data_IF_022675787269
#
_entry.id   IF_022675787269
#
_cell.length_a   1.000
_cell.length_b   1.000
_cell.length_c   1.000
_cell.angle_alpha   90.00
_cell.angle_beta   90.00
_cell.angle_gamma   90.00
#
_symmetry.space_group_name_H-M   'P 1'
#
loop_
_entity.id
_entity.type
_entity.pdbx_description
1 polymer ?
#
# COMPACT_ATOMS: atom_id res chain seq x y z
N UNK A 1 16.07 -8.73 -19.87
CA UNK A 1 16.51 -8.83 -18.36
C UNK A 1 15.91 -8.62 -17.23
N UNK A 2 15.13 -9.35 -16.70
CA UNK A 2 13.80 -9.32 -15.99
C UNK A 2 14.12 -8.71 -14.74
N UNK A 3 14.46 -7.54 -14.21
CA UNK A 3 14.66 -7.12 -12.87
C UNK A 3 14.16 -7.77 -11.80
N UNK A 4 14.99 -8.89 -11.06
CA UNK A 4 14.57 -9.51 -9.69
C UNK A 4 14.42 -8.51 -8.59
N UNK A 5 13.50 -8.29 -8.00
CA UNK A 5 13.87 -7.57 -6.68
C UNK A 5 13.28 -8.28 -5.47
N UNK A 6 14.27 -8.34 -4.69
CA UNK A 6 13.85 -9.35 -2.95
C UNK A 6 13.24 -8.06 -1.74
N UNK A 7 13.14 -8.19 -1.08
CA UNK A 7 13.01 -7.30 0.36
C UNK A 7 13.99 -6.67 0.53
N UNK A 8 15.39 -7.51 0.64
CA UNK A 8 16.79 -6.76 1.18
C UNK A 8 16.80 -5.49 -0.24
N UNK A 9 16.93 -6.15 -0.98
CA UNK A 9 17.22 -4.83 -2.27
C UNK A 9 16.18 -3.81 -2.46
N UNK A 10 14.28 -4.16 -2.16
CA UNK A 10 13.81 -3.09 -2.17
C UNK A 10 14.04 -2.08 -0.77
N UNK A 11 14.20 -2.40 0.32
CA UNK A 11 14.90 -1.79 1.38
C UNK A 11 16.20 -1.28 1.70
N UNK A 12 16.95 -1.62 0.21
CA UNK A 12 18.11 -0.80 0.08
C UNK A 12 18.05 0.39 -1.19
N UNK A 13 16.51 0.62 -1.72
CA UNK A 13 16.33 1.31 -2.64
C UNK A 13 15.96 3.06 -2.10
N UNK A 14 16.19 4.05 -2.00
CA UNK A 14 15.96 5.27 -2.38
C UNK A 14 15.00 5.78 -2.60
N UNK A 15 14.00 7.11 -2.07
CA UNK A 15 13.31 7.37 -3.03
C UNK A 15 13.45 8.25 -4.46
N UNK A 16 14.51 8.44 -4.52
CA UNK A 16 14.46 8.91 -5.95
C UNK A 16 15.18 7.40 -6.72
N UNK A 17 16.03 6.46 -6.34
CA UNK A 17 16.01 5.05 -6.65
C UNK A 17 14.39 4.47 -7.42
N UNK A 18 12.85 4.81 -6.61
CA UNK A 18 12.38 4.16 -7.01
C UNK A 18 11.52 4.67 -7.87
N UNK A 19 11.53 6.24 -7.77
CA UNK A 19 11.18 7.22 -9.52
C UNK A 19 11.81 6.91 -10.81
N UNK A 20 13.10 6.72 -10.21
CA UNK A 20 13.97 6.03 -11.31
C UNK A 20 13.55 5.00 -12.15
N UNK A 21 13.00 3.79 -11.32
CA UNK A 21 12.90 3.00 -11.78
C UNK A 21 11.40 3.19 -12.28
N UNK A 22 10.35 3.88 -11.46
CA UNK A 22 9.20 4.42 -12.44
C UNK A 22 9.09 5.09 -13.64
N UNK A 23 10.16 5.71 -13.85
CA UNK A 23 10.45 6.65 -15.18
C UNK A 23 11.43 5.55 -15.79
N UNK A 24 11.73 4.60 -15.76
CA UNK A 24 11.74 3.06 -17.13
C UNK A 24 10.78 2.68 -17.92
N UNK A 25 9.76 2.41 -17.35
CA UNK A 25 8.37 2.70 -17.63
C UNK A 25 7.72 1.63 -17.19
N UNK A 26 6.39 1.30 -17.45
CA UNK A 26 5.15 0.00 -16.85
C UNK A 26 6.22 -1.24 -16.96
N UNK A 27 6.91 -1.92 -17.47
CA UNK A 27 7.16 -3.11 -17.80
C UNK A 27 8.43 -2.79 -16.55
N UNK A 28 9.51 -2.08 -16.16
CA UNK A 28 9.67 -1.86 -14.53
C UNK A 28 9.17 -1.45 -13.82
N UNK A 29 8.43 -1.21 -13.77
CA UNK A 29 7.26 -0.49 -12.14
C UNK A 29 6.53 -1.34 -11.95
N UNK A 30 5.90 -2.20 -13.03
CA UNK A 30 5.17 -3.97 -13.18
C UNK A 30 5.98 -4.92 -12.21
N UNK A 31 7.32 -5.22 -12.47
CA UNK A 31 8.07 -5.91 -11.75
C UNK A 31 8.09 -5.55 -10.56
N UNK A 32 8.83 -4.59 -10.12
CA UNK A 32 8.79 -3.82 -8.84
C UNK A 32 7.38 -4.15 -8.07
N UNK A 33 6.33 -3.47 -8.72
CA UNK A 33 5.38 -3.29 -7.76
C UNK A 33 4.19 -4.94 -8.05
N UNK A 34 5.09 -6.00 -8.55
CA UNK A 34 4.34 -7.37 -8.82
C UNK A 34 5.13 -7.84 -7.19
N UNK A 35 6.75 -7.96 -7.23
CA UNK A 35 7.39 -7.87 -6.39
C UNK A 35 6.88 -7.76 -4.90
N UNK A 36 6.20 -6.58 -4.60
CA UNK A 36 5.74 -5.22 -3.42
C UNK A 36 4.43 -6.16 -2.65
N UNK A 37 3.81 -7.26 -4.31
CA UNK A 37 2.35 -7.34 -3.77
C UNK A 37 2.95 -8.50 -3.40
N UNK A 38 3.71 -9.61 -4.00
CA UNK A 38 3.55 -10.70 -3.32
C UNK A 38 4.59 -11.10 -2.46
N UNK A 39 4.90 -9.99 -1.53
CA UNK A 39 5.41 -10.38 0.09
C UNK A 39 4.38 -9.41 0.83
N UNK A 40 3.03 -9.46 0.77
CA UNK A 40 1.89 -8.97 1.36
C UNK A 40 0.99 -10.08 1.73
N UNK A 41 0.36 -9.92 2.48
CA UNK A 41 -0.75 -11.22 2.72
C UNK A 41 -2.07 -10.18 2.15
N UNK A 42 -2.70 -11.29 1.22
CA UNK A 42 -4.14 -11.05 1.31
C UNK A 42 -5.29 -11.28 1.76
N UNK A 43 -6.03 -10.47 2.66
CA UNK A 43 -6.99 -11.20 3.21
C UNK A 43 -7.53 -12.19 2.49
N UNK A 44 -8.67 -13.22 3.44
CA UNK A 44 -9.67 -13.68 2.60
C UNK A 44 -10.70 -13.08 2.29
N UNK A 45 -11.58 -12.94 1.11
CA UNK A 45 -12.58 -11.97 0.11
C UNK A 45 -12.37 -10.83 0.00
N UNK A 46 -10.60 -10.54 -0.16
CA UNK A 46 -10.07 -9.25 -0.54
C UNK A 46 -9.52 -9.41 -1.99
N UNK A 47 -9.03 -8.74 -2.59
CA UNK A 47 -8.05 -8.55 -3.43
C UNK A 47 -7.55 -7.57 -3.81
N UNK A 48 -5.86 -7.84 -4.00
CA UNK A 48 -4.83 -6.53 -4.27
C UNK A 48 -5.07 -6.06 -5.83
N UNK A 49 -4.96 -4.93 -5.92
CA UNK A 49 -4.33 -4.37 -7.45
C UNK A 49 -3.29 -3.57 -7.37
N UNK A 50 -2.15 -3.45 -7.98
CA UNK A 50 -1.41 -2.67 -7.91
C UNK A 50 -1.42 -1.56 -8.89
N UNK A 51 -0.73 -0.15 -9.03
CA UNK A 51 -0.54 0.82 -10.13
C UNK A 51 0.04 -0.01 -10.93
N UNK A 52 0.21 0.31 -12.37
CA UNK A 52 0.76 0.32 -13.36
C UNK A 52 0.97 1.83 -14.16
N UNK A 53 0.42 2.36 -14.08
CA UNK A 53 0.58 3.94 -14.80
C UNK A 53 -0.51 4.83 -14.05
N UNK A 54 -1.27 5.34 -13.84
CA UNK A 54 -2.31 6.38 -13.55
C UNK A 54 -3.30 5.81 -12.66
N UNK A 55 -3.67 4.78 -12.66
CA UNK A 55 -5.03 4.00 -12.49
C UNK A 55 -5.83 4.67 -11.08
N UNK A 56 -4.75 4.85 -10.18
CA UNK A 56 -5.13 5.77 -8.92
C UNK A 56 -4.57 6.82 -8.63
N UNK A 57 -3.98 7.47 -10.01
CA UNK A 57 -3.64 9.36 -9.94
C UNK A 57 -1.98 9.06 -10.01
N UNK A 58 -1.25 7.30 -10.19
CA UNK A 58 0.20 8.22 -10.42
C UNK A 58 1.04 8.65 -9.27
N UNK A 59 0.85 9.02 -8.20
CA UNK A 59 1.48 9.99 -7.46
C UNK A 59 2.61 9.15 -6.41
N UNK A 60 2.86 7.98 -6.40
CA UNK A 60 3.72 6.99 -5.82
C UNK A 60 4.57 6.25 -6.82
N UNK A 61 5.72 5.27 -6.79
CA UNK A 61 6.36 4.48 -7.27
C UNK A 61 5.72 3.14 -7.53
N UNK A 62 5.42 3.21 -6.52
CA UNK A 62 4.48 1.61 -5.81
C UNK A 62 3.09 1.84 -5.48
N UNK A 63 2.10 1.63 -5.88
CA UNK A 63 0.63 1.60 -5.22
C UNK A 63 0.28 0.48 -4.73
N UNK A 64 -0.10 -0.19 -3.84
CA UNK A 64 -1.04 -1.60 -3.90
C UNK A 64 -2.52 -1.29 -3.36
N UNK A 65 -3.38 -1.31 -4.00
CA UNK A 65 -4.97 -0.76 -3.18
C UNK A 65 -5.58 -2.63 -2.75
N UNK A 66 -5.34 -2.58 -1.53
CA UNK A 66 -6.25 -3.91 -1.06
C UNK A 66 -7.63 -3.47 -0.72
N UNK A 67 -8.75 -4.53 -1.07
CA UNK A 67 -10.46 -3.95 -1.31
C UNK A 67 -11.18 -5.32 -0.99
N UNK A 68 -12.02 -5.30 -0.42
CA UNK A 68 -13.09 -6.35 -0.30
C UNK A 68 -13.68 -6.54 -1.34
N UNK A 69 -13.54 -7.90 -1.89
CA UNK A 69 -14.51 -8.30 -3.27
C UNK A 69 -16.41 -7.35 -3.44
N UNK A 70 -17.14 -7.33 -2.22
CA UNK A 70 -18.06 -7.20 -2.45
C UNK A 70 -18.66 -5.69 -1.93
N UNK A 71 -17.35 -4.87 -1.58
CA UNK A 71 -17.58 -3.26 -1.35
C UNK A 71 -16.19 -2.45 -1.32
N UNK A 72 -17.04 -1.12 -2.34
CA UNK A 72 -16.03 -0.53 -1.97
C UNK A 72 -16.09 0.64 -1.18
N UNK A 73 -16.80 0.48 -0.11
CA UNK A 73 -17.01 1.68 1.13
C UNK A 73 -15.75 2.32 1.66
N UNK A 74 -14.44 1.28 1.25
CA UNK A 74 -13.26 1.88 1.88
C UNK A 74 -11.76 0.80 1.41
N UNK A 75 -10.90 1.04 1.14
CA UNK A 75 -10.19 0.61 0.72
C UNK A 75 -8.46 0.94 1.60
N UNK A 76 -7.70 -0.22 1.64
CA UNK A 76 -6.35 0.16 1.77
C UNK A 76 -5.07 0.59 0.54
N UNK A 77 -4.49 1.39 0.92
CA UNK A 77 -3.60 1.80 0.00
C UNK A 77 -2.20 1.24 0.68
N UNK A 78 -1.21 0.57 0.19
CA UNK A 78 0.35 0.50 0.50
C UNK A 78 1.01 1.30 -0.48
N UNK A 79 1.85 2.30 -0.13
CA UNK A 79 2.62 3.50 -0.77
C UNK A 79 3.57 3.49 -0.63
N UNK A 80 4.64 3.34 -1.79
CA UNK A 80 6.10 3.11 -1.63
C UNK A 80 6.58 4.88 -1.19
N UNK A 81 7.96 4.97 -1.04
CA UNK A 81 8.65 6.17 -1.00
C UNK A 81 8.44 6.47 -2.00
N UNK A 82 8.88 8.04 -3.10
CA UNK A 82 8.95 8.79 -4.02
C UNK A 82 8.56 10.27 -3.68
N UNK A 83 8.58 11.09 -4.45
CA UNK A 83 8.79 12.69 -4.57
C UNK A 83 7.35 12.94 -3.51
N UNK A 84 6.15 12.56 -3.31
CA UNK A 84 5.42 12.23 -2.28
C UNK A 84 5.58 12.51 -1.08
N UNK A 85 6.44 11.13 -0.53
CA UNK A 85 6.53 10.85 0.73
C UNK A 85 7.72 9.94 0.66
N UNK A 86 9.04 10.25 2.00
CA UNK A 86 10.02 9.51 1.61
C UNK A 86 9.85 8.13 2.54
N UNK A 87 8.71 7.99 3.45
CA UNK A 87 8.71 6.66 3.85
C UNK A 87 7.62 5.78 3.14
N UNK A 88 7.24 4.58 3.32
CA UNK A 88 6.60 3.34 2.77
C UNK A 88 5.16 3.73 4.23
N UNK A 89 4.08 3.97 3.38
CA UNK A 89 2.78 4.29 3.74
C UNK A 89 1.74 2.85 3.85
N UNK A 90 1.38 2.46 4.46
CA UNK A 90 -0.39 2.11 4.43
C UNK A 90 -1.28 3.51 5.16
N UNK A 91 -2.04 3.20 4.30
CA UNK A 91 -3.38 4.65 3.74
C UNK A 91 -4.20 4.04 4.11
N UNK A 92 -5.46 4.48 4.84
CA UNK A 92 -7.29 4.19 4.48
C UNK A 92 -7.94 5.01 3.90
N UNK A 93 -8.26 5.19 2.81
CA UNK A 93 -9.18 5.88 1.98
C UNK A 93 -10.96 5.29 1.80
N UNK A 94 -11.67 5.77 1.84
CA UNK A 94 -13.11 6.04 2.16
C UNK A 94 -13.76 6.03 0.58
N UNK A 95 -14.67 5.28 0.17
CA UNK A 95 -15.39 5.67 -1.45
C UNK A 95 -15.58 6.86 -1.17
N UNK A 96 -15.10 8.24 -2.52
CA UNK A 96 -15.63 9.10 -2.57
C UNK A 96 -14.45 10.46 -1.36
N UNK A 97 -13.26 9.36 -1.17
CA UNK A 97 -11.98 10.29 -0.31
C UNK A 97 -12.01 11.07 0.02
N UNK A 98 -13.54 11.26 1.01
CA UNK A 98 -13.92 12.19 2.30
C UNK A 98 -13.25 11.79 3.42
N UNK A 99 -12.23 10.57 3.29
CA UNK A 99 -11.27 9.87 4.37
C UNK A 99 -9.91 9.20 4.08
N UNK A 100 -8.94 10.25 4.32
CA UNK A 100 -7.49 9.89 3.99
C UNK A 100 -7.06 9.59 5.28
N UNK A 101 -6.61 8.58 5.79
CA UNK A 101 -5.57 8.35 6.91
C UNK A 101 -4.53 7.47 6.91
N UNK A 102 -3.42 7.75 7.09
CA UNK A 102 -2.00 7.30 7.35
C UNK A 102 -2.18 6.42 8.76
N UNK A 103 -2.21 5.33 8.37
CA UNK A 103 -2.62 4.15 9.60
C UNK A 103 -0.87 3.45 9.66
N UNK A 104 -0.13 3.46 8.89
CA UNK A 104 1.19 3.61 8.90
C UNK A 104 2.20 4.05 8.22
N UNK A 105 3.54 3.88 8.84
CA UNK A 105 4.71 4.81 7.83
C UNK A 105 6.17 3.95 8.47
N UNK A 106 6.56 3.67 7.74
CA UNK A 106 8.02 3.35 7.93
C UNK A 106 9.32 3.62 6.68
N UNK A 107 10.57 4.01 7.47
CA UNK A 107 11.53 4.01 6.50
C UNK A 107 11.49 3.04 5.30
N UNK A 108 11.61 1.25 5.56
CA UNK A 108 11.58 0.51 5.40
C UNK A 108 10.27 -0.16 4.99
N UNK A 109 10.28 -1.21 3.96
CA UNK A 109 9.03 -2.02 3.36
C UNK A 109 8.87 -2.88 4.97
N UNK A 110 8.06 -3.09 5.60
CA UNK A 110 7.83 -4.31 7.00
C UNK A 110 6.73 -5.02 6.30
N UNK A 111 7.03 -6.00 5.48
CA UNK A 111 5.97 -6.72 4.75
C UNK A 111 4.99 -7.59 6.08
N UNK A 112 5.46 -7.73 7.17
CA UNK A 112 5.08 -8.73 8.43
C UNK A 112 4.17 -7.60 9.13
N UNK A 113 4.53 -6.69 9.50
CA UNK A 113 4.00 -5.88 9.97
C UNK A 113 2.87 -4.52 9.46
N UNK A 114 2.90 -4.43 8.07
CA UNK A 114 1.93 -4.52 7.23
C UNK A 114 0.90 -4.97 7.00
N UNK A 115 1.20 -6.62 7.01
CA UNK A 115 0.56 -7.43 6.58
C UNK A 115 -0.29 -7.56 7.89
N UNK A 116 0.33 -7.72 8.82
CA UNK A 116 -0.88 -7.80 10.09
C UNK A 116 -1.64 -6.56 10.12
N UNK A 117 -0.97 -5.38 9.96
CA UNK A 117 -2.39 -4.44 10.16
C UNK A 117 -3.63 -4.68 8.59
N UNK A 118 -3.52 -5.27 7.95
CA UNK A 118 -4.16 -5.79 6.89
C UNK A 118 -4.83 -6.31 6.95
N UNK A 119 -4.33 -7.63 8.05
CA UNK A 119 -5.83 -8.56 8.39
C UNK A 119 -6.46 -8.10 9.68
N UNK A 120 -5.89 -7.32 10.88
CA UNK A 120 -6.91 -6.54 11.57
C UNK A 120 -7.76 -5.48 10.60
N UNK A 121 -7.91 -4.91 9.57
CA UNK A 121 -8.35 -3.85 9.47
C UNK A 121 -9.53 -4.14 8.64
N UNK A 122 -9.44 -5.68 8.00
CA UNK A 122 -9.99 -6.84 7.07
C UNK A 122 -11.07 -7.07 8.31
N UNK A 123 -10.36 -7.80 9.71
CA UNK A 123 -11.22 -8.22 10.79
C UNK A 123 -12.16 -6.80 11.35
N UNK A 124 -12.05 -5.71 11.39
CA UNK A 124 -12.48 -5.15 12.05
C UNK A 124 -13.51 -4.51 10.90
N UNK A 125 -13.24 -4.79 9.19
CA UNK A 125 -14.47 -5.12 8.32
C UNK A 125 -15.59 -5.90 8.46
N UNK A 126 -15.35 -7.14 8.85
CA UNK A 126 -15.92 -8.32 9.23
C UNK A 126 -17.28 -8.03 10.52
N UNK A 127 -17.06 -6.82 10.88
CA UNK A 127 -17.98 -6.20 12.35
C UNK A 127 -18.92 -4.73 11.94
N UNK A 128 -18.74 -4.82 10.48
CA UNK A 128 -19.34 -3.66 9.82
C UNK A 128 -18.62 -2.14 10.55
N UNK A 129 -17.02 -2.01 10.25
CA UNK A 129 -16.97 -0.57 11.04
C UNK A 129 -16.50 -0.20 9.73
N UNK A 130 -16.76 1.02 9.85
CA UNK A 130 -17.17 2.43 8.37
C UNK A 130 -15.14 2.17 8.04
N UNK A 131 -14.86 3.39 7.13
CA UNK A 131 -13.96 4.12 7.32
C UNK A 131 -13.49 4.83 8.44
N UNK A 132 -14.84 6.13 9.00
CA UNK A 132 -14.59 6.68 10.08
C UNK A 132 -14.53 6.21 11.93
N UNK A 133 -14.90 5.12 11.59
CA UNK A 133 -14.16 4.26 12.92
C UNK A 133 -13.13 3.37 12.82
N UNK A 134 -12.77 3.48 11.73
CA UNK A 134 -11.38 2.30 11.51
C UNK A 134 -10.21 4.00 12.03
N UNK A 135 -10.28 4.53 11.09
CA UNK A 135 -9.86 5.98 11.26
C UNK A 135 -9.26 6.13 12.81
N UNK A 136 -10.36 6.35 13.54
CA UNK A 136 -10.55 6.74 14.73
C UNK A 136 -10.15 6.15 15.68
N UNK A 137 -10.53 4.23 16.02
CA UNK A 137 -9.66 3.27 16.60
C UNK A 137 -8.22 3.45 16.00
N UNK A 138 -7.62 3.84 15.16
CA UNK A 138 -6.15 3.74 14.98
C UNK A 138 -5.55 5.12 14.98
N UNK A 139 -6.13 5.83 15.41
CA UNK A 139 -5.56 7.45 15.56
C UNK A 139 -4.61 7.63 16.82
N UNK A 140 -4.10 6.29 17.19
CA UNK A 140 -3.50 5.93 18.53
C UNK A 140 -1.88 4.91 18.14
N UNK A 141 -1.63 5.03 17.08
CA UNK A 141 -0.62 3.85 16.51
C UNK A 141 -0.13 4.34 15.28
N UNK A 142 0.26 5.58 14.59
CA UNK A 142 1.38 6.21 14.12
C UNK A 142 2.62 6.09 14.24
N UNK A 143 3.11 4.73 14.88
CA UNK A 143 4.46 4.57 14.96
C UNK A 143 5.63 4.79 13.71
N UNK A 144 6.58 5.57 14.09
CA UNK A 144 7.92 6.08 13.08
C UNK A 144 8.89 5.19 13.30
#
# INVERSE_FOLDING_TARGET
>A
MTMNYDLTRINTLTASDLEFIRQQGEEARRALSDTVTGLLTVPQDWRVCAEYRSEFGGFFPVRCRFSADNSDDWHLCVCSPGEVSPYWLLVLLSSGGSIVRTLYQNETLQPERVSQLIDQMAGMRRFNCTASTVANLMSGEVTA
#
